data_IF_827908881303
#
_entry.id   IF_827908881303
#
_cell.length_a   1.000
_cell.length_b   1.000
_cell.length_c   1.000
_cell.angle_alpha   90.00
_cell.angle_beta   90.00
_cell.angle_gamma   90.00
#
_symmetry.space_group_name_H-M   'P 1'
#
loop_
_entity.id
_entity.type
_entity.pdbx_description
1 polymer ?
#
# COMPACT_ATOMS: atom_id res chain seq x y z
N UNK A 1 10.39 -0.16 -41.58
CA UNK A 1 8.88 0.30 -41.22
C UNK A 1 8.60 0.30 -39.36
N UNK A 2 8.83 1.65 -38.65
CA UNK A 2 7.75 2.34 -38.23
C UNK A 2 6.77 2.01 -36.73
N UNK A 3 7.11 2.53 -35.50
CA UNK A 3 7.36 4.05 -35.88
C UNK A 3 8.01 3.95 -33.98
N UNK A 4 8.59 4.63 -33.88
CA UNK A 4 9.08 5.15 -32.34
C UNK A 4 8.28 6.29 -31.76
N UNK A 5 7.11 5.86 -31.25
CA UNK A 5 6.06 6.96 -30.72
C UNK A 5 7.12 6.59 -28.95
N UNK A 6 8.14 7.21 -28.62
CA UNK A 6 8.43 7.10 -27.42
C UNK A 6 8.17 8.73 -26.76
N UNK A 7 6.89 8.50 -26.28
CA UNK A 7 5.88 9.94 -25.30
C UNK A 7 7.58 9.94 -24.04
N UNK A 8 7.94 11.23 -24.10
CA UNK A 8 8.53 11.79 -23.04
C UNK A 8 8.18 10.90 -21.53
N UNK A 9 9.04 10.24 -21.16
CA UNK A 9 8.83 9.63 -19.87
C UNK A 9 9.54 10.36 -18.33
N UNK A 10 9.18 10.74 -17.79
CA UNK A 10 9.49 11.33 -15.80
C UNK A 10 9.42 9.97 -15.49
N UNK A 11 9.72 10.26 -13.98
CA UNK A 11 10.21 9.37 -12.55
C UNK A 11 8.95 9.69 -11.73
N UNK A 12 8.74 8.87 -10.79
CA UNK A 12 8.06 9.35 -9.28
C UNK A 12 8.69 8.62 -8.45
N UNK A 13 8.72 9.25 -6.99
CA UNK A 13 9.74 8.71 -6.32
C UNK A 13 8.58 8.84 -4.79
N UNK A 14 8.86 8.88 -3.85
CA UNK A 14 8.07 8.54 -2.29
C UNK A 14 8.37 7.71 -1.27
N UNK A 15 7.87 7.57 -0.31
CA UNK A 15 7.90 5.97 0.26
C UNK A 15 6.66 5.76 0.94
N UNK A 16 6.51 4.38 1.64
CA UNK A 16 4.90 3.91 1.74
C UNK A 16 5.55 3.55 3.20
N UNK A 17 4.74 3.46 4.36
CA UNK A 17 4.91 2.63 5.79
C UNK A 17 3.80 2.17 5.97
N UNK A 18 3.62 1.29 7.09
CA UNK A 18 2.87 0.02 7.54
C UNK A 18 2.63 0.84 8.47
N UNK A 19 1.02 0.89 9.09
CA UNK A 19 1.08 1.06 10.80
C UNK A 19 0.79 -0.24 10.98
N UNK A 20 1.97 -0.34 12.56
CA UNK A 20 1.93 -1.43 13.21
C UNK A 20 3.12 -2.21 12.76
N UNK A 21 4.03 -1.86 11.67
CA UNK A 21 5.18 -2.38 11.35
C UNK A 21 6.69 -1.84 11.13
N UNK A 22 7.74 -1.95 11.37
CA UNK A 22 8.55 -1.78 11.10
C UNK A 22 9.64 -1.42 9.76
N UNK A 23 8.70 -2.50 9.49
CA UNK A 23 9.23 -2.83 7.87
C UNK A 23 8.12 -2.58 6.39
N UNK A 24 8.17 -1.83 5.21
CA UNK A 24 7.22 -2.00 4.29
C UNK A 24 7.40 -3.00 3.47
N UNK A 25 8.00 -4.19 3.58
CA UNK A 25 8.44 -5.48 2.82
C UNK A 25 7.43 -5.48 1.91
N UNK A 26 6.69 -5.86 0.88
CA UNK A 26 5.41 -6.19 0.07
C UNK A 26 4.51 -5.25 -0.01
N UNK A 27 5.14 -3.82 0.47
CA UNK A 27 4.14 -2.72 0.20
C UNK A 27 4.80 -2.20 -1.51
N UNK A 28 3.61 -1.86 -2.16
CA UNK A 28 3.84 -1.39 -3.95
C UNK A 28 2.98 -0.01 -3.97
N UNK A 29 3.63 0.66 -5.17
CA UNK A 29 3.35 1.62 -5.15
C UNK A 29 2.62 1.56 -6.82
N UNK A 30 1.15 1.61 -7.52
CA UNK A 30 1.18 1.36 -8.74
C UNK A 30 0.56 2.35 -8.87
N UNK A 31 0.76 2.22 -10.52
CA UNK A 31 -0.16 3.12 -11.40
C UNK A 31 -0.33 2.50 -12.68
N UNK A 32 -1.45 2.88 -13.04
CA UNK A 32 -2.33 2.73 -14.39
C UNK A 32 -2.61 0.68 -14.44
N UNK A 33 -3.18 1.11 -13.21
CA UNK A 33 -3.72 -0.72 -12.74
C UNK A 33 -2.86 -1.42 -12.67
N UNK A 34 -2.03 -1.18 -12.43
CA UNK A 34 -0.62 -2.28 -11.74
C UNK A 34 0.46 -2.40 -13.31
N UNK A 35 0.09 -1.43 -14.39
CA UNK A 35 1.19 -2.26 -15.01
C UNK A 35 2.40 -1.24 -14.92
N UNK A 36 2.66 -0.47 -14.26
CA UNK A 36 3.93 0.46 -13.80
C UNK A 36 3.62 0.60 -12.53
N UNK A 37 4.95 -0.30 -11.36
CA UNK A 37 4.69 -0.38 -9.90
C UNK A 37 6.46 -0.41 -9.87
N UNK A 38 6.70 0.16 -8.29
CA UNK A 38 7.68 0.19 -7.77
C UNK A 38 8.09 -0.66 -6.50
N UNK A 39 8.12 -1.94 -6.33
CA UNK A 39 8.27 -2.37 -4.79
C UNK A 39 9.02 -1.29 -3.72
N UNK A 40 8.35 -1.28 -2.87
CA UNK A 40 8.85 -0.42 -1.97
C UNK A 40 10.18 -1.36 -1.47
N UNK A 41 11.31 -0.58 -0.71
CA UNK A 41 12.50 -0.84 0.26
C UNK A 41 11.98 -1.03 1.32
N UNK A 42 12.65 -1.96 2.38
CA UNK A 42 12.16 -2.05 3.19
C UNK A 42 11.95 -1.30 4.47
N UNK A 43 12.91 -0.06 3.87
CA UNK A 43 12.65 1.22 4.63
C UNK A 43 11.08 1.55 4.45
N UNK A 44 10.79 1.43 2.87
CA UNK A 44 9.18 2.21 2.50
C UNK A 44 9.60 2.93 0.99
N UNK A 45 10.75 3.10 0.82
CA UNK A 45 10.85 4.26 -0.43
C UNK A 45 10.52 3.35 -1.82
N UNK A 46 10.34 3.68 -2.73
CA UNK A 46 10.04 3.20 -3.99
C UNK A 46 10.25 4.28 -4.84
N UNK A 47 10.61 3.63 -6.20
CA UNK A 47 10.98 4.62 -7.69
C UNK A 47 10.22 3.91 -8.75
N UNK A 48 9.84 4.92 -9.22
CA UNK A 48 8.59 4.12 -10.88
C UNK A 48 9.63 5.41 -11.63
N UNK A 49 10.60 4.80 -12.35
CA UNK A 49 10.99 5.08 -13.71
C UNK A 49 9.91 4.75 -14.97
N UNK A 50 10.49 5.26 -16.25
CA UNK A 50 9.96 5.82 -17.82
C UNK A 50 8.46 5.74 -17.58
N UNK A 51 7.91 6.65 -16.47
CA UNK A 51 6.95 6.84 -16.39
C UNK A 51 6.35 7.81 -17.50
N UNK A 52 5.30 7.70 -18.53
CA UNK A 52 4.89 8.63 -19.58
C UNK A 52 4.57 9.85 -19.29
N UNK A 53 4.91 11.13 -19.04
CA UNK A 53 4.57 12.50 -19.04
C UNK A 53 2.70 12.57 -19.36
N UNK A 54 2.20 12.33 -18.59
CA UNK A 54 0.49 12.54 -18.20
C UNK A 54 0.25 12.73 -16.52
N UNK A 55 -1.17 12.83 -16.44
CA UNK A 55 -1.39 12.95 -15.00
C UNK A 55 -2.24 11.50 -14.69
N UNK A 56 -1.83 10.72 -13.13
CA UNK A 56 -1.94 9.35 -13.02
C UNK A 56 -2.57 9.26 -11.85
N UNK A 57 -3.48 8.46 -11.16
CA UNK A 57 -3.87 7.90 -9.96
C UNK A 57 -2.99 7.03 -9.63
N UNK A 58 -1.67 7.26 -8.47
CA UNK A 58 -0.92 6.19 -8.26
C UNK A 58 -1.61 6.06 -6.76
N UNK A 59 -2.08 4.46 -6.82
CA UNK A 59 -2.19 3.74 -5.39
C UNK A 59 -0.98 3.01 -4.88
N UNK A 60 -1.31 3.11 -3.37
CA UNK A 60 -0.10 2.54 -2.52
C UNK A 60 -1.00 1.24 -2.27
N UNK A 61 -0.57 0.28 -2.12
CA UNK A 61 -1.25 -1.22 -1.97
C UNK A 61 -0.20 -2.10 -0.67
N UNK A 62 -1.03 -2.63 0.59
CA UNK A 62 -0.30 -3.87 0.72
C UNK A 62 -1.49 -4.57 1.35
N UNK A 63 -1.49 -5.75 0.55
CA UNK A 63 -2.66 -6.97 1.63
C UNK A 63 -2.63 -6.76 2.92
N UNK A 64 -3.85 -6.62 3.42
CA UNK A 64 -4.60 -6.56 4.89
C UNK A 64 -4.59 -5.08 5.25
N UNK A 65 -3.78 -4.27 4.61
CA UNK A 65 -3.92 -2.83 4.68
C UNK A 65 -4.88 -1.82 3.62
N UNK A 66 -5.61 -0.93 4.01
CA UNK A 66 -6.21 0.19 3.34
C UNK A 66 -5.62 0.47 1.79
N UNK A 67 -5.70 0.67 0.76
CA UNK A 67 -5.21 1.36 -0.12
C UNK A 67 -5.62 2.81 0.16
N UNK A 68 -4.02 3.50 -0.09
CA UNK A 68 -4.13 4.71 -0.45
C UNK A 68 -3.81 5.19 -1.34
N UNK A 69 -4.81 6.27 -2.15
CA UNK A 69 -4.80 7.03 -3.39
C UNK A 69 -4.58 8.63 -3.53
N UNK A 70 -3.63 8.68 -4.64
CA UNK A 70 -3.48 10.27 -4.48
C UNK A 70 -3.02 11.05 -6.45
N UNK A 71 -3.92 11.71 -6.73
CA UNK A 71 -3.34 12.12 -8.23
C UNK A 71 -1.32 12.85 -8.37
N UNK A 72 -1.35 12.41 -9.57
CA UNK A 72 0.12 12.79 -9.80
C UNK A 72 0.36 13.33 -11.21
N UNK A 73 1.12 14.77 -11.26
CA UNK A 73 1.35 15.07 -12.52
C UNK A 73 2.90 14.91 -12.94
N UNK A 74 2.92 13.32 -13.68
CA UNK A 74 4.25 13.32 -14.18
C UNK A 74 4.86 14.41 -15.39
N UNK A 75 6.15 14.81 -15.48
CA UNK A 75 6.81 15.94 -16.21
C UNK A 75 8.17 15.33 -16.99
N UNK A 76 8.01 15.35 -17.94
CA UNK A 76 9.61 14.64 -18.82
C UNK A 76 10.82 15.14 -18.40
N UNK A 77 11.24 13.91 -18.63
CA UNK A 77 12.60 14.08 -18.21
C UNK A 77 12.46 14.93 -16.44
N UNK A 78 11.92 14.50 -15.59
CA UNK A 78 11.86 15.46 -14.55
C UNK A 78 11.27 13.62 -13.42
N UNK A 79 11.88 14.05 -12.02
CA UNK A 79 11.36 13.62 -10.98
C UNK A 79 10.14 13.85 -10.37
N UNK A 80 9.54 13.47 -9.83
CA UNK A 80 8.11 14.08 -9.27
C UNK A 80 7.90 13.64 -7.78
N UNK A 81 8.30 14.17 -7.08
CA UNK A 81 8.23 13.69 -5.42
C UNK A 81 7.03 13.24 -5.13
N UNK A 82 6.21 12.38 -4.70
CA UNK A 82 5.15 12.28 -4.18
C UNK A 82 5.47 12.28 -2.36
N UNK A 83 4.35 12.92 -2.23
CA UNK A 83 4.58 12.92 0.14
C UNK A 83 4.34 11.54 0.64
N UNK A 84 5.26 10.88 1.75
CA UNK A 84 5.19 9.94 1.89
C UNK A 84 3.65 9.61 2.68
N UNK A 85 3.56 8.17 2.54
CA UNK A 85 1.94 7.05 2.73
C UNK A 85 2.01 6.44 4.22
N UNK A 86 1.43 6.85 4.59
CA UNK A 86 0.93 5.85 5.89
C UNK A 86 -0.37 4.84 5.55
N UNK A 87 0.09 3.43 5.16
CA UNK A 87 -1.26 2.53 5.20
C UNK A 87 -2.05 2.30 6.52
N UNK A 88 -3.24 2.15 6.36
CA UNK A 88 -3.93 1.69 8.02
C UNK A 88 -4.21 0.41 7.73
N UNK A 89 -3.66 -0.21 8.55
CA UNK A 89 -3.95 -1.62 8.69
C UNK A 89 -5.50 -2.71 9.24
N UNK A 90 -5.60 -3.31 9.06
CA UNK A 90 -6.88 -4.03 9.28
C UNK A 90 -7.99 -4.51 8.18
N UNK A 91 -7.64 -4.23 6.68
CA UNK A 91 -8.27 -4.96 5.84
C UNK A 91 -8.07 -6.24 5.44
N UNK A 92 -8.23 -7.08 6.50
CA UNK A 92 -7.51 -8.41 6.13
C UNK A 92 -8.23 -9.27 5.53
N UNK A 93 -9.69 -9.16 5.42
CA UNK A 93 -10.19 -10.22 4.37
C UNK A 93 -10.00 -9.85 3.11
N UNK A 94 -9.26 -8.23 2.98
CA UNK A 94 -9.45 -7.41 1.31
C UNK A 94 -10.42 -6.74 0.75
N UNK A 95 -11.44 -6.51 1.20
CA UNK A 95 -12.31 -6.23 0.65
C UNK A 95 -12.75 -4.68 0.75
N UNK A 96 -11.65 -4.00 0.73
CA UNK A 96 -11.24 -2.23 0.82
C UNK A 96 -12.67 -1.55 1.87
N UNK A 97 -11.95 -2.50 3.24
CA UNK A 97 -12.38 -1.57 4.55
C UNK A 97 -12.26 -2.15 5.59
N UNK A 98 -12.17 -1.54 6.10
CA UNK A 98 -12.09 -2.33 7.73
C UNK A 98 -13.39 -2.23 8.40
N UNK A 99 -14.24 -3.61 8.59
CA UNK A 99 -15.41 -3.71 9.30
C UNK A 99 -15.26 -4.91 10.17
N UNK A 100 -16.51 -5.24 10.49
CA UNK A 100 -16.37 -6.59 11.68
C UNK A 100 -16.15 -7.77 10.90
N UNK A 101 -16.74 -8.05 9.27
CA UNK A 101 -15.78 -9.06 8.50
C UNK A 101 -14.40 -9.40 9.15
N UNK A 102 -13.35 -8.48 8.69
CA UNK A 102 -12.28 -8.11 9.25
C UNK A 102 -11.69 -8.78 10.52
N UNK A 103 -12.54 -7.79 11.59
CA UNK A 103 -12.72 -8.48 13.35
C UNK A 103 -12.79 -9.68 13.39
N UNK A 104 -13.76 -10.24 12.58
CA UNK A 104 -14.34 -11.73 12.60
C UNK A 104 -12.92 -12.74 11.90
N UNK A 105 -12.37 -12.23 10.94
CA UNK A 105 -11.70 -13.09 10.49
C UNK A 105 -9.97 -12.99 10.94
N UNK A 106 -9.58 -11.86 11.69
CA UNK A 106 -8.50 -12.06 12.67
C UNK A 106 -9.19 -12.95 13.90
N UNK A 107 -10.11 -12.45 14.63
CA UNK A 107 -10.68 -13.06 15.56
C UNK A 107 -10.42 -15.30 15.18
N UNK A 108 -10.69 -15.06 13.78
CA UNK A 108 -10.88 -16.71 13.80
C UNK A 108 -9.44 -17.94 14.10
N UNK A 109 -8.54 -16.68 14.08
CA UNK A 109 -6.76 -17.41 13.97
C UNK A 109 -6.30 -16.37 15.18
N UNK A 110 -7.08 -16.08 16.21
CA UNK A 110 -6.61 -15.54 17.43
C UNK A 110 -6.00 -16.67 18.14
N UNK A 111 -4.67 -16.11 18.87
CA UNK A 111 -3.86 -16.83 19.60
C UNK A 111 -2.53 -18.01 18.73
N UNK A 112 -2.30 -18.01 17.24
CA UNK A 112 -1.92 -18.84 16.55
C UNK A 112 -0.58 -18.55 16.49
N UNK A 113 0.41 -19.36 16.28
CA UNK A 113 1.71 -19.61 16.12
C UNK A 113 2.46 -20.43 15.71
N UNK A 114 3.02 -20.35 14.05
CA UNK A 114 3.28 -19.59 12.83
C UNK A 114 0.91 -18.82 12.56
N UNK A 115 1.14 -17.61 12.28
CA UNK A 115 0.12 -17.37 11.89
C UNK A 115 -0.48 -18.29 11.10
N UNK A 116 -1.73 -18.66 11.49
CA UNK A 116 -3.31 -19.52 10.89
C UNK A 116 -3.34 -18.63 9.35
N UNK A 117 -3.13 -17.64 9.06
CA UNK A 117 -3.14 -16.90 8.02
C UNK A 117 -2.41 -15.64 8.77
N UNK A 118 -1.64 -14.85 7.65
CA UNK A 118 -0.40 -13.70 7.41
C UNK A 118 -1.51 -12.33 7.27
N UNK A 119 -3.18 -12.66 6.89
CA UNK A 119 -3.32 -11.47 6.61
C UNK A 119 -4.23 -11.60 8.03
N UNK A 120 -4.47 -12.39 8.95
CA UNK A 120 -4.57 -11.83 10.24
C UNK A 120 -3.60 -11.60 11.25
N UNK A 121 -2.46 -11.48 10.78
CA UNK A 121 -1.35 -11.12 11.90
C UNK A 121 -0.85 -10.06 11.00
N UNK A 122 -1.34 -8.98 11.37
CA UNK A 122 -1.28 -6.95 10.82
C UNK A 122 -0.06 -6.69 10.52
N UNK A 123 0.31 -7.09 12.26
CA UNK A 123 1.37 -6.12 12.64
C UNK A 123 2.66 -7.33 12.23
N UNK A 124 2.85 -8.15 11.49
CA UNK A 124 3.87 -8.84 11.25
C UNK A 124 4.58 -9.59 12.11
N UNK A 125 4.47 -9.51 13.35
CA UNK A 125 5.18 -9.84 15.00
C UNK A 125 4.88 -11.84 14.66
N UNK A 126 5.04 -12.65 13.85
CA UNK A 126 4.74 -14.00 13.90
C UNK A 126 3.63 -14.64 14.67
N UNK A 127 2.73 -13.79 15.20
CA UNK A 127 1.31 -14.27 16.24
C UNK A 127 -0.38 -13.61 15.61
N UNK A 128 -1.03 -14.18 15.63
CA UNK A 128 -1.98 -13.33 15.83
C UNK A 128 -2.83 -13.60 16.90
N UNK A 129 -2.33 -11.57 17.80
CA UNK A 129 -2.98 -11.83 18.90
C UNK A 129 -3.97 -10.48 18.95
N UNK A 130 -3.85 -9.58 20.43
CA UNK A 130 -4.52 -8.71 20.18
C UNK A 130 -4.19 -7.09 19.94
N UNK A 131 -2.73 -7.51 19.39
CA UNK A 131 -2.53 -6.36 19.09
C UNK A 131 -3.03 -6.01 17.46
N UNK A 132 -3.21 -7.06 16.63
CA UNK A 132 -3.39 -7.10 15.43
C UNK A 132 -5.45 -6.57 15.45
N UNK A 133 -6.29 -6.99 16.51
CA UNK A 133 -7.69 -6.35 16.75
C UNK A 133 -7.61 -5.13 16.82
N UNK A 134 -6.30 -4.49 17.83
CA UNK A 134 -6.42 -3.35 18.51
C UNK A 134 -5.91 -2.25 16.75
N UNK A 135 -5.05 -2.79 16.23
CA UNK A 135 -5.00 -2.04 15.22
C UNK A 135 -5.99 -2.02 14.06
N UNK A 136 -6.87 -2.89 13.88
CA UNK A 136 -8.08 -2.97 12.97
C UNK A 136 -8.77 -2.12 13.18
N UNK A 137 -9.10 -2.35 14.84
CA UNK A 137 -10.19 -1.67 15.25
C UNK A 137 -10.14 -0.29 15.34
N UNK A 138 -8.52 0.17 15.73
CA UNK A 138 -8.26 1.56 15.15
C UNK A 138 -8.72 2.28 14.03
N UNK A 139 -8.82 1.67 13.19
CA UNK A 139 -9.33 1.62 11.81
C UNK A 139 -10.56 1.31 11.19
N UNK A 140 -11.64 1.47 12.16
CA UNK A 140 -12.72 0.42 11.92
C UNK A 140 -14.00 1.91 11.44
N UNK A 141 -14.65 1.24 10.15
CA UNK A 141 -15.08 1.73 9.14
C UNK A 141 -14.80 2.45 8.55
N UNK A 142 -12.95 2.50 8.16
CA UNK A 142 -12.16 2.99 7.19
C UNK A 142 -12.27 2.64 6.04
N UNK A 143 -12.52 3.28 4.63
CA UNK A 143 -12.34 2.73 3.11
C UNK A 143 -11.20 2.39 2.50
N UNK A 144 -10.08 4.04 3.24
CA UNK A 144 -9.06 4.15 2.27
C UNK A 144 -7.83 4.45 3.74
N UNK A 145 -6.72 4.67 3.64
CA UNK A 145 -5.42 5.12 3.64
C UNK A 145 -5.66 6.68 3.40
N UNK A 146 -5.43 7.67 3.97
CA UNK A 146 -5.60 9.06 3.52
C UNK A 146 -3.89 9.73 3.37
N UNK A 147 -4.13 10.08 2.03
CA UNK A 147 -2.45 10.52 1.21
C UNK A 147 -2.77 11.87 1.60
N UNK A 148 -1.60 12.49 2.51
CA UNK A 148 -1.29 14.19 2.85
C UNK A 148 -1.41 14.72 1.64
N UNK A 149 -2.09 16.14 1.21
CA UNK A 149 -2.09 16.69 -0.07
C UNK A 149 -0.76 17.71 0.07
#
# INVERSE_FOLDING_TARGET
MAVAGGGATGRIEGSITLQGRGSSVGAKAILERGRLQGPCAKEGDFAIDDVPATSYVIEAVMPGYLTARRSVKVEANKTTPVPPVLLLGGDANNDGRVGIADLAWIGAYFNTKPPGSSQADINDDTIVDIYDLVLAGANFGRSQSPWPG
#
